data_IF_755367472405
#
_entry.id   IF_755367472405
#
_cell.length_a   1.000
_cell.length_b   1.000
_cell.length_c   1.000
_cell.angle_alpha   90.00
_cell.angle_beta   90.00
_cell.angle_gamma   90.00
#
_symmetry.space_group_name_H-M   'P 1'
#
loop_
_entity.id
_entity.type
_entity.pdbx_description
1 polymer ?
#
# COMPACT_ATOMS: atom_id res chain seq x y z
N UNK A 1 15.61 44.96 12.00
CA UNK A 1 14.15 44.06 11.90
C UNK A 1 14.41 43.03 10.71
N UNK A 2 14.87 42.09 10.93
CA UNK A 2 15.36 40.83 9.98
C UNK A 2 14.12 40.14 9.32
N UNK A 3 13.61 40.07 8.32
CA UNK A 3 12.55 39.08 7.87
C UNK A 3 13.80 38.29 6.89
N UNK A 4 14.68 37.59 7.29
CA UNK A 4 15.11 36.56 6.55
C UNK A 4 14.14 35.34 6.11
N UNK A 5 13.68 35.65 5.09
CA UNK A 5 12.71 34.56 4.47
C UNK A 5 13.15 32.82 4.54
N UNK A 6 12.96 32.14 5.32
CA UNK A 6 13.56 30.83 5.33
C UNK A 6 11.83 30.11 5.45
N UNK A 7 11.31 29.54 4.04
CA UNK A 7 10.96 28.13 3.86
C UNK A 7 10.89 28.23 2.09
N UNK A 8 10.85 27.10 1.53
CA UNK A 8 11.23 25.45 2.28
C UNK A 8 11.66 24.77 1.45
N UNK A 9 13.18 23.83 2.14
CA UNK A 9 13.45 22.62 1.73
C UNK A 9 12.90 21.89 0.76
N UNK A 10 11.68 21.56 1.05
CA UNK A 10 10.56 21.26 0.34
C UNK A 10 10.95 21.47 -1.53
N UNK A 11 10.92 22.52 -1.96
CA UNK A 11 11.40 22.58 -3.57
C UNK A 11 12.57 22.10 -3.79
N UNK A 12 13.56 22.14 -3.42
CA UNK A 12 14.77 21.25 -3.29
C UNK A 12 14.93 19.93 -3.52
N UNK A 13 13.92 19.41 -2.32
CA UNK A 13 13.41 17.81 -2.25
C UNK A 13 12.51 17.27 -3.49
N UNK A 14 11.20 18.16 -3.94
CA UNK A 14 11.05 17.80 -5.29
C UNK A 14 11.30 17.80 -5.99
N UNK A 15 12.55 18.49 -6.04
CA UNK A 15 13.22 19.18 -7.90
C UNK A 15 14.14 17.73 -7.52
N UNK A 16 14.93 17.09 -6.60
CA UNK A 16 15.44 16.04 -6.02
C UNK A 16 14.88 14.69 -6.93
N UNK A 17 13.53 14.62 -6.30
CA UNK A 17 12.74 13.41 -6.64
C UNK A 17 12.08 13.57 -8.16
N UNK A 18 12.24 14.63 -8.50
CA UNK A 18 11.81 14.45 -9.97
C UNK A 18 13.07 13.95 -11.06
N UNK A 19 14.36 14.23 -10.33
CA UNK A 19 15.68 13.95 -11.24
C UNK A 19 15.97 12.19 -10.96
N UNK A 20 15.39 11.64 -9.66
CA UNK A 20 15.36 10.31 -9.36
C UNK A 20 14.07 9.86 -9.95
N UNK A 21 12.93 10.37 -10.18
CA UNK A 21 11.43 9.54 -10.94
C UNK A 21 12.37 9.39 -12.95
N UNK A 22 12.79 10.48 -12.80
CA UNK A 22 13.24 10.75 -14.47
C UNK A 22 14.29 9.50 -14.97
N UNK A 23 14.99 9.38 -14.10
CA UNK A 23 16.25 7.91 -14.43
C UNK A 23 15.98 7.16 -13.68
N UNK A 24 14.95 6.28 -13.15
CA UNK A 24 14.89 4.99 -12.34
C UNK A 24 13.42 4.27 -12.46
N UNK A 25 12.22 5.32 -12.95
CA UNK A 25 10.66 5.13 -13.40
C UNK A 25 10.57 4.29 -14.45
N UNK A 26 11.72 4.15 -15.20
CA UNK A 26 11.36 3.16 -16.48
C UNK A 26 12.44 1.70 -16.40
N UNK A 27 13.26 1.84 -15.33
CA UNK A 27 13.92 0.71 -14.92
C UNK A 27 13.33 0.26 -13.77
N UNK A 28 12.89 0.47 -13.10
CA UNK A 28 11.51 -0.08 -11.82
C UNK A 28 10.94 -0.74 -12.17
N UNK A 29 9.76 -0.21 -13.47
CA UNK A 29 8.94 -0.89 -14.31
C UNK A 29 9.24 -1.85 -14.76
N UNK A 30 10.42 -2.24 -15.56
CA UNK A 30 11.09 -4.06 -16.25
C UNK A 30 11.18 -4.13 -15.00
N UNK A 31 12.02 -3.72 -14.33
CA UNK A 31 12.61 -5.02 -12.94
C UNK A 31 11.40 -5.80 -12.36
N UNK A 32 10.27 -4.85 -12.10
CA UNK A 32 9.39 -5.12 -11.47
C UNK A 32 8.50 -6.62 -12.32
N UNK A 33 8.28 -6.25 -13.60
CA UNK A 33 7.72 -6.90 -14.50
C UNK A 33 8.68 -8.70 -14.29
N UNK A 34 9.96 -8.12 -14.38
CA UNK A 34 10.60 -9.41 -14.71
C UNK A 34 10.87 -10.19 -13.13
N UNK A 35 11.00 -9.37 -12.37
CA UNK A 35 11.19 -9.69 -11.15
C UNK A 35 9.91 -10.66 -10.24
N UNK A 36 8.94 -10.05 -10.46
CA UNK A 36 7.70 -10.46 -9.73
C UNK A 36 7.06 -10.98 -11.03
N UNK A 37 7.18 -11.57 -12.33
CA UNK A 37 6.35 -11.77 -12.72
C UNK A 37 4.85 -11.31 -13.29
N UNK A 38 4.75 -10.79 -12.98
CA UNK A 38 3.71 -10.17 -13.01
C UNK A 38 3.41 -8.73 -14.85
N UNK A 39 2.16 -8.45 -14.98
CA UNK A 39 2.27 -8.32 -16.57
C UNK A 39 2.24 -6.36 -16.23
N UNK A 40 2.40 -5.82 -17.29
CA UNK A 40 2.99 -4.65 -17.75
C UNK A 40 1.76 -3.78 -16.58
N UNK A 41 0.81 -4.38 -16.19
CA UNK A 41 -0.48 -2.93 -15.85
C UNK A 41 -0.07 -3.04 -14.31
N UNK A 42 0.32 -3.74 -14.30
CA UNK A 42 0.41 -4.34 -12.38
C UNK A 42 1.69 -4.14 -12.16
N UNK A 43 2.48 -4.02 -12.53
CA UNK A 43 3.84 -3.82 -12.76
C UNK A 43 3.99 -1.70 -12.89
N UNK A 44 3.14 -1.11 -13.56
CA UNK A 44 3.16 0.10 -13.40
C UNK A 44 2.26 0.43 -11.87
N UNK A 45 1.19 -0.05 -11.66
CA UNK A 45 0.37 0.21 -10.53
C UNK A 45 1.56 -0.53 -9.15
N UNK A 46 2.26 -1.27 -9.46
CA UNK A 46 3.47 -1.17 -8.00
C UNK A 46 4.23 0.21 -7.92
N UNK A 47 4.72 0.72 -9.51
CA UNK A 47 5.56 1.32 -9.66
C UNK A 47 5.15 2.96 -9.19
N UNK A 48 4.12 2.99 -9.75
CA UNK A 48 3.14 4.35 -8.89
C UNK A 48 3.07 4.75 -7.66
N UNK A 49 2.51 3.18 -6.83
CA UNK A 49 2.78 3.37 -5.83
C UNK A 49 3.93 3.83 -4.78
N UNK A 50 4.87 2.68 -5.40
CA UNK A 50 6.63 3.26 -5.06
C UNK A 50 6.59 4.42 -5.02
N UNK A 51 6.58 5.05 -5.88
CA UNK A 51 6.60 6.29 -6.16
C UNK A 51 5.91 7.42 -5.21
N UNK A 52 4.65 6.95 -5.03
CA UNK A 52 3.99 7.57 -3.91
C UNK A 52 4.33 7.69 -2.22
N UNK A 53 4.53 6.74 -1.95
CA UNK A 53 5.90 6.20 -0.77
C UNK A 53 7.06 7.15 -0.67
N UNK A 54 7.67 7.26 -1.72
CA UNK A 54 8.63 7.59 -1.97
C UNK A 54 8.33 9.46 -1.66
N UNK A 55 7.79 9.88 -2.04
CA UNK A 55 7.20 11.36 -1.63
C UNK A 55 6.61 11.64 -0.54
N UNK A 56 6.14 10.64 0.40
CA UNK A 56 6.17 10.89 1.43
C UNK A 56 6.74 10.81 2.86
N UNK A 57 7.98 9.86 2.28
CA UNK A 57 8.76 9.73 3.61
C UNK A 57 10.02 10.71 2.99
N UNK A 58 10.50 11.05 4.01
CA UNK A 58 11.67 11.25 4.47
C UNK A 58 12.95 10.63 3.68
N UNK A 59 13.64 11.42 2.55
CA UNK A 59 14.82 10.82 1.64
C UNK A 59 16.10 10.84 2.28
N UNK A 60 16.00 11.58 2.97
CA UNK A 60 17.87 11.99 3.64
C UNK A 60 18.45 11.17 4.04
N UNK A 61 19.44 10.46 3.37
CA UNK A 61 20.45 9.64 3.97
C UNK A 61 20.38 8.19 3.06
N UNK A 62 19.58 8.48 1.63
CA UNK A 62 19.40 6.97 1.34
C UNK A 62 20.51 6.76 0.35
N UNK A 63 21.61 5.56 0.92
CA UNK A 63 22.70 5.56 0.04
C UNK A 63 22.51 4.50 -0.96
N UNK A 64 21.54 3.92 -1.07
CA UNK A 64 21.30 2.61 -2.12
C UNK A 64 19.81 3.12 -2.80
N UNK A 65 19.52 3.95 -3.81
CA UNK A 65 18.10 4.45 -4.40
C UNK A 65 17.74 2.99 -5.10
N UNK A 66 18.09 2.76 -5.83
CA UNK A 66 17.56 1.24 -6.01
C UNK A 66 16.97 0.05 -5.53
N UNK A 67 17.98 0.32 -4.70
CA UNK A 67 17.53 -0.78 -3.15
C UNK A 67 16.37 -0.31 -2.87
N UNK A 68 16.00 0.21 -1.88
CA UNK A 68 15.22 1.24 -1.40
C UNK A 68 13.67 1.08 -2.13
N UNK A 69 13.65 1.57 -3.74
CA UNK A 69 12.66 1.42 -4.53
C UNK A 69 12.07 -0.04 -4.38
N UNK A 70 13.03 -1.31 -5.02
CA UNK A 70 12.75 -2.15 -4.91
C UNK A 70 12.29 -2.82 -3.77
N UNK A 71 13.28 -2.11 -2.55
CA UNK A 71 12.36 -2.75 -0.84
C UNK A 71 10.62 -2.48 -0.91
N UNK A 72 10.50 -1.20 -1.06
CA UNK A 72 9.07 -1.13 -0.99
C UNK A 72 8.07 -1.63 -1.96
N UNK A 73 8.22 -1.42 -2.98
CA UNK A 73 7.47 -2.37 -4.24
C UNK A 73 7.49 -4.06 -3.68
N UNK A 74 8.38 -4.89 -3.53
CA UNK A 74 8.51 -6.07 -2.98
C UNK A 74 7.17 -6.39 -1.87
N UNK A 75 7.47 -5.00 -0.80
CA UNK A 75 6.53 -5.25 0.10
C UNK A 75 5.01 -5.15 -0.25
N UNK A 76 5.40 -3.72 -0.94
CA UNK A 76 3.84 -3.78 -1.91
C UNK A 76 3.17 -4.93 -2.06
N UNK A 77 4.24 -5.65 -3.38
CA UNK A 77 3.54 -6.79 -3.97
C UNK A 77 3.62 -7.74 -2.66
N UNK A 78 4.00 -8.24 -1.75
CA UNK A 78 3.75 -9.19 -0.52
C UNK A 78 2.28 -8.99 -0.14
N UNK A 79 2.22 -7.09 0.61
CA UNK A 79 1.02 -7.22 0.64
C UNK A 79 -0.32 -7.27 0.14
N UNK A 80 -0.38 -7.17 -1.11
CA UNK A 80 -1.52 -7.63 -2.01
C UNK A 80 -1.53 -8.76 -2.15
N UNK A 81 -0.84 -9.69 -2.41
CA UNK A 81 -0.91 -11.35 -2.49
C UNK A 81 -1.19 -11.86 -0.77
N UNK A 82 -1.16 -11.26 0.15
CA UNK A 82 -1.62 -11.36 1.05
C UNK A 82 -2.71 -11.17 1.38
N UNK A 83 -3.38 -10.05 0.92
CA UNK A 83 -4.75 -9.64 0.94
C UNK A 83 -5.34 -10.69 -0.29
N UNK A 84 -5.24 -11.04 -1.40
CA UNK A 84 -5.74 -11.66 -2.86
C UNK A 84 -6.24 -12.89 -1.54
N UNK A 85 -5.03 -13.83 -1.00
CA UNK A 85 -4.63 -15.18 -0.17
C UNK A 85 -6.12 -14.83 0.61
N UNK A 86 -6.40 -13.96 1.84
CA UNK A 86 -7.18 -13.93 2.37
C UNK A 86 -8.46 -13.51 1.90
N UNK A 87 -8.91 -13.25 1.07
CA UNK A 87 -10.57 -13.03 0.43
C UNK A 87 -10.76 -14.48 -0.22
N UNK A 88 -9.61 -14.80 -0.91
CA UNK A 88 -9.77 -16.55 -1.34
C UNK A 88 -10.26 -17.04 -0.21
N UNK A 89 -9.79 -17.16 0.77
CA UNK A 89 -9.68 -18.46 1.85
C UNK A 89 -11.45 -17.75 2.17
N UNK A 90 -11.74 -16.33 2.24
CA UNK A 90 -13.01 -15.83 2.66
C UNK A 90 -14.23 -16.69 1.87
N UNK A 91 -13.57 -15.98 0.64
CA UNK A 91 -14.75 -16.90 -0.52
C UNK A 91 -15.00 -18.28 -0.73
N UNK A 92 -13.92 -18.95 -0.50
CA UNK A 92 -14.06 -20.12 -0.04
C UNK A 92 -14.75 -20.59 1.12
N UNK A 93 -14.58 -20.03 2.13
CA UNK A 93 -15.61 -20.35 3.24
C UNK A 93 -16.82 -19.83 3.02
N UNK A 94 -17.56 -18.86 2.48
CA UNK A 94 -19.10 -18.14 2.35
C UNK A 94 -19.41 -19.34 1.07
N UNK A 95 -18.75 -19.79 0.50
CA UNK A 95 -18.80 -21.21 -0.79
C UNK A 95 -18.89 -22.42 -0.32
N UNK A 96 -18.67 -22.27 1.04
CA UNK A 96 -18.63 -23.96 1.49
C UNK A 96 -20.27 -24.11 2.04
N UNK A 97 -20.37 -26.07 1.41
CA UNK A 97 -21.63 -25.92 1.87
C UNK A 97 -21.71 -26.27 3.17
N UNK A 98 -20.57 -26.33 3.84
CA UNK A 98 -20.73 -26.39 5.40
C UNK A 98 -20.06 -25.16 5.93
N UNK A 99 -21.22 -24.21 5.38
CA UNK A 99 -21.14 -22.64 6.43
C UNK A 99 -21.69 -22.57 7.64
N UNK A 100 -20.53 -22.47 8.59
CA UNK A 100 -21.00 -22.75 10.01
C UNK A 100 -22.15 -21.27 10.16
N UNK A 101 -23.90 -21.77 10.28
CA UNK A 101 -24.61 -21.14 10.17
C UNK A 101 -24.24 -19.91 11.09
N UNK A 102 -24.15 -18.59 10.34
CA UNK A 102 -23.87 -17.14 11.49
C UNK A 102 -24.81 -17.16 12.40
N UNK A 103 -24.96 -18.01 13.44
CA UNK A 103 -26.06 -17.38 14.83
C UNK A 103 -25.56 -16.42 15.64
N UNK A 104 -25.65 -15.10 15.38
CA UNK A 104 -25.64 -14.05 16.36
C UNK A 104 -25.98 -14.96 17.18
N UNK A 105 -25.05 -15.65 18.48
CA UNK A 105 -25.59 -16.07 20.28
C UNK A 105 -26.08 -14.79 20.83
N UNK A 106 -25.96 -13.60 20.32
CA UNK A 106 -26.04 -12.61 21.64
C UNK A 106 -26.64 -11.27 21.29
N UNK A 107 -27.95 -11.48 20.31
CA UNK A 107 -28.50 -9.96 19.54
C UNK A 107 -30.04 -10.15 20.35
N UNK A 108 -30.55 -11.23 21.24
CA UNK A 108 -31.87 -11.25 21.40
C UNK A 108 -32.69 -11.21 23.03
N UNK A 109 -31.85 -10.54 24.09
CA UNK A 109 -31.79 -10.67 25.48
C UNK A 109 -31.90 -9.32 26.12
N UNK A 110 -31.97 -8.08 25.43
CA UNK A 110 -31.86 -6.58 26.11
C UNK A 110 -32.84 -5.60 25.20
N UNK A 111 -33.80 -5.89 24.89
CA UNK A 111 -34.87 -5.15 24.91
C UNK A 111 -36.06 -5.95 24.97
N UNK A 112 -36.67 -5.60 25.90
CA UNK A 112 -38.39 -6.01 26.07
C UNK A 112 -38.76 -5.99 27.91
N UNK A 113 -37.98 -5.09 28.72
CA UNK A 113 -38.45 -5.38 29.87
C UNK A 113 -38.66 -3.77 30.68
N UNK A 114 -38.81 -2.89 29.77
CA UNK A 114 -39.53 -1.45 30.17
C UNK A 114 -40.52 -1.12 29.59
N UNK A 115 -41.59 -2.12 29.24
CA UNK A 115 -43.14 -1.58 28.58
C UNK A 115 -43.62 -2.83 28.88
N UNK A 116 -43.94 -2.98 30.48
CA UNK A 116 -45.24 -2.96 31.12
C UNK A 116 -45.27 -3.86 32.42
N UNK A 117 -44.91 -3.12 33.21
CA UNK A 117 -45.54 -3.32 34.39
C UNK A 117 -45.71 -1.82 35.08
#
# INVERSE_FOLDING_TARGET
MSRESSAPDGASSASALRSWHDRDARWLCEILQRRLRVDRAQADDIAQETWVRVLRATQAGVEHPRAFLLKIAINLFRDARRRDNLQGRKLKLWSSPERPAFRPTNLEEQEVDTLLE
#
